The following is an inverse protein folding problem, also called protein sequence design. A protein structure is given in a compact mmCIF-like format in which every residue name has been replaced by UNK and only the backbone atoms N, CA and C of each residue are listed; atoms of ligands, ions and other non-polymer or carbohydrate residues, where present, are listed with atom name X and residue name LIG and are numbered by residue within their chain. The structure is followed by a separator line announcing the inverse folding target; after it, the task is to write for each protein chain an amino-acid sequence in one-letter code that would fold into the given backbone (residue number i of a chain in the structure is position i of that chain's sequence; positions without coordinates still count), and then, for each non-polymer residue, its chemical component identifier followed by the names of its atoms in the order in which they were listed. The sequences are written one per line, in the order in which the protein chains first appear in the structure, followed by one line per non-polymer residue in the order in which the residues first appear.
data_IF_444705347596
#
_entry.id   IF_444705347596
#
_cell.length_a   1.000
_cell.length_b   1.000
_cell.length_c   1.000
_cell.angle_alpha   90.00
_cell.angle_beta   90.00
_cell.angle_gamma   90.00
#
_symmetry.space_group_name_H-M   'P 1'
#
loop_
_entity.id
_entity.type
_entity.pdbx_description
1 polymer ?
#
# COMPACT_ATOMS: atom_id res chain seq x y z
N UNK A 1 -13.99 -23.34 -7.17
CA UNK A 1 -12.60 -22.64 -5.81
C UNK A 1 -13.59 -21.46 -5.79
N UNK A 2 -14.13 -21.44 -4.11
CA UNK A 2 -13.57 -20.20 -3.83
C UNK A 2 -12.75 -19.69 -3.17
N UNK A 3 -12.36 -18.55 -4.29
CA UNK A 3 -11.09 -17.44 -4.36
C UNK A 3 -11.61 -16.96 -2.97
N UNK A 4 -10.26 -16.89 -2.45
CA UNK A 4 -10.50 -15.83 -0.76
C UNK A 4 -10.05 -14.57 -0.96
N UNK A 5 -11.11 -13.83 -1.49
CA UNK A 5 -10.72 -11.91 -1.24
C UNK A 5 -10.06 -12.23 0.16
N UNK A 6 -8.93 -11.23 -0.92
CA UNK A 6 -8.04 -10.59 0.33
C UNK A 6 -8.25 -9.40 0.08
N UNK A 7 -8.95 -8.60 0.94
CA UNK A 7 -8.78 -6.98 0.86
C UNK A 7 -7.96 -6.56 0.85
N UNK A 8 -6.97 -5.99 0.12
CA UNK A 8 -5.99 -4.83 0.78
C UNK A 8 -6.70 -3.31 0.79
N UNK A 9 -6.51 -3.01 2.23
CA UNK A 9 -6.63 -1.25 2.05
C UNK A 9 -5.91 -1.09 2.02
N UNK A 10 -5.61 0.10 1.37
CA UNK A 10 -4.67 1.04 1.11
C UNK A 10 -4.22 1.85 2.41
N UNK A 11 -2.98 1.85 3.06
CA UNK A 11 -3.54 2.55 4.12
C UNK A 11 -2.67 3.46 3.97
N UNK A 12 -3.00 4.99 4.49
CA UNK A 12 -2.58 6.44 4.21
C UNK A 12 -0.50 6.23 4.03
N UNK A 13 -0.41 6.33 2.63
CA UNK A 13 0.56 6.19 2.54
C UNK A 13 1.38 7.29 2.18
N UNK A 14 2.88 7.16 2.89
CA UNK A 14 3.35 8.46 2.69
C UNK A 14 4.47 7.99 1.46
N UNK A 15 4.01 8.98 0.72
CA UNK A 15 4.89 9.31 -0.47
C UNK A 15 6.57 9.33 -0.42
N UNK A 16 7.34 8.62 -0.91
CA UNK A 16 8.88 8.25 -1.06
C UNK A 16 9.34 9.70 -1.88
N UNK A 17 8.41 10.29 -2.30
CA UNK A 17 9.34 11.72 -2.97
C UNK A 17 9.01 12.67 -2.33
N UNK A 18 10.25 13.75 -2.33
CA UNK A 18 9.86 14.87 -2.09
C UNK A 18 9.37 15.87 -3.02
N UNK A 19 8.90 16.91 -2.56
CA UNK A 19 8.46 18.19 -3.20
C UNK A 19 9.59 19.09 -3.05
N UNK A 20 9.49 19.71 -4.24
CA UNK A 20 10.61 20.53 -4.21
C UNK A 20 10.36 22.00 -3.26
N UNK A 21 10.89 22.62 -2.50
CA UNK A 21 10.84 24.09 -1.31
C UNK A 21 9.52 24.71 -2.39
N UNK A 22 8.28 25.08 -0.96
CA UNK A 22 7.25 25.95 -1.59
C UNK A 22 6.66 25.21 -2.75
N UNK A 23 6.80 24.23 -3.20
CA UNK A 23 5.39 23.65 -3.59
C UNK A 23 4.72 22.36 -3.01
N UNK A 24 3.48 22.70 -3.05
CA UNK A 24 2.36 21.90 -2.24
C UNK A 24 1.64 21.29 -3.27
N UNK A 25 0.94 20.45 -2.90
CA UNK A 25 -0.11 18.92 -3.31
C UNK A 25 -1.11 18.93 -2.21
N UNK A 26 -2.15 18.17 -2.84
CA UNK A 26 -3.46 18.23 -2.03
C UNK A 26 -4.19 17.51 -2.75
N UNK A 27 -5.42 16.91 -2.42
CA UNK A 27 -6.58 16.35 -2.76
C UNK A 27 -7.75 16.28 -1.35
N UNK A 28 -9.00 16.48 -1.67
CA UNK A 28 -9.84 16.33 -1.29
C UNK A 28 -10.90 15.43 -2.21
N UNK A 29 -11.56 14.80 -0.95
CA UNK A 29 -12.55 13.88 -2.22
C UNK A 29 -13.66 13.88 -0.75
N UNK A 30 -15.39 13.89 -1.67
CA UNK A 30 -16.45 13.89 -0.38
C UNK A 30 -17.18 13.49 -1.36
N UNK A 31 -17.97 12.46 -0.96
CA UNK A 31 -18.51 11.70 -1.96
C UNK A 31 -19.82 10.64 -0.75
N UNK A 32 -20.84 9.67 -1.18
CA UNK A 32 -20.78 8.65 -0.45
C UNK A 32 -20.60 7.52 -0.59
N UNK A 33 -20.32 6.50 0.09
CA UNK A 33 -19.69 4.63 -0.21
C UNK A 33 -21.13 4.07 -0.66
N UNK A 34 -20.80 3.49 -1.80
CA UNK A 34 -21.58 2.91 -2.52
C UNK A 34 -21.05 1.60 -2.41
N UNK A 35 -22.45 0.68 -1.72
CA UNK A 35 -22.71 -0.72 -1.03
C UNK A 35 -22.96 -1.14 -2.31
N UNK A 36 -23.27 -2.69 -2.24
CA UNK A 36 -23.57 -3.60 -3.14
C UNK A 36 -23.29 -3.38 -4.73
N UNK A 37 -22.30 -2.50 -5.03
CA UNK A 37 -22.23 -2.89 -6.39
C UNK A 37 -22.38 -3.90 -7.22
N UNK A 38 -22.99 -4.14 -8.17
CA UNK A 38 -23.10 -4.82 -8.89
C UNK A 38 -24.55 -5.99 -8.74
N UNK A 39 -24.71 -5.38 -7.35
CA UNK A 39 -25.87 -6.27 -6.88
C UNK A 39 -27.08 -5.79 -6.77
N UNK A 40 -26.80 -4.61 -6.08
CA UNK A 40 -27.90 -3.81 -6.03
C UNK A 40 -27.75 -1.91 -6.35
N UNK A 41 -28.65 -1.08 -7.26
CA UNK A 41 -28.72 -0.34 -7.91
C UNK A 41 -29.13 1.03 -6.71
N UNK A 42 -28.25 2.21 -6.70
CA UNK A 42 -28.63 2.95 -5.46
C UNK A 42 -28.57 2.89 -4.03
N UNK A 43 -28.10 1.91 -3.80
CA UNK A 43 -27.56 1.96 -2.20
C UNK A 43 -26.06 2.35 -1.89
N UNK A 44 -26.42 3.53 -1.17
CA UNK A 44 -25.72 4.47 -0.66
C UNK A 44 -25.46 4.45 0.32
N UNK A 45 -23.91 4.58 1.47
CA UNK A 45 -23.73 4.48 2.67
C UNK A 45 -24.07 5.93 3.37
N UNK A 46 -23.16 6.25 4.13
CA UNK A 46 -23.41 7.72 4.86
C UNK A 46 -22.51 8.69 4.22
N UNK A 47 -22.73 9.93 4.19
CA UNK A 47 -21.59 11.16 3.50
C UNK A 47 -20.11 11.06 4.27
N UNK A 48 -18.97 11.07 3.54
CA UNK A 48 -17.67 9.97 3.56
C UNK A 48 -17.00 11.85 2.93
N UNK A 49 -16.04 12.03 3.79
CA UNK A 49 -14.88 13.40 3.35
C UNK A 49 -13.54 12.43 3.85
N UNK A 50 -12.39 12.40 2.76
CA UNK A 50 -10.94 12.74 2.57
C UNK A 50 -10.60 13.76 2.26
N UNK A 51 -8.96 13.92 3.22
CA UNK A 51 -8.24 15.09 2.29
C UNK A 51 -7.27 15.00 2.94
N UNK A 52 -5.93 15.15 1.56
CA UNK A 52 -4.32 15.02 1.81
C UNK A 52 -3.90 16.80 1.24
N UNK A 53 -2.60 17.10 2.30
CA UNK A 53 -1.98 17.76 1.91
C UNK A 53 -0.47 17.70 2.16
N UNK A 54 0.04 18.03 1.06
CA UNK A 54 1.74 17.68 0.94
C UNK A 54 2.59 19.22 0.89
N UNK A 55 3.62 19.50 1.66
CA UNK A 55 4.38 20.46 1.60
C UNK A 55 5.97 20.61 1.74
N UNK A 56 6.26 20.92 0.61
CA UNK A 56 7.64 21.00 0.89
C UNK A 56 8.49 22.02 0.86
N UNK A 57 9.03 21.55 2.72
CA UNK A 57 9.81 22.83 3.33
C UNK A 57 11.01 23.16 3.00
N UNK A 58 11.99 22.25 2.54
CA UNK A 58 13.11 22.20 1.89
C UNK A 58 13.80 20.99 0.78
N UNK A 59 14.53 21.52 0.57
CA UNK A 59 15.07 20.46 -0.51
C UNK A 59 15.36 19.50 -0.14
N UNK A 60 15.55 19.22 1.61
CA UNK A 60 15.41 17.81 2.19
C UNK A 60 14.49 17.52 2.76
N UNK A 61 13.33 18.18 2.97
CA UNK A 61 12.46 17.63 4.03
C UNK A 61 10.88 17.98 2.89
N UNK A 62 9.76 17.54 3.34
CA UNK A 62 8.31 17.25 2.74
C UNK A 62 7.60 16.82 3.68
N UNK A 63 6.63 18.17 4.42
CA UNK A 63 5.97 17.72 5.69
C UNK A 63 4.32 16.68 4.55
N UNK A 64 3.75 16.14 5.68
CA UNK A 64 2.65 15.55 4.91
C UNK A 64 1.48 15.66 6.07
N UNK A 65 -0.12 15.94 5.45
CA UNK A 65 -0.84 15.26 6.49
C UNK A 65 -2.58 14.97 5.92
N UNK A 66 -2.80 14.22 6.64
CA UNK A 66 -4.08 13.03 6.03
C UNK A 66 -5.39 13.39 6.97
N UNK A 67 -6.62 13.49 6.29
CA UNK A 67 -7.77 13.36 7.05
C UNK A 67 -8.92 12.91 6.67
N UNK A 68 -9.51 12.13 7.24
CA UNK A 68 -10.95 11.08 7.02
C UNK A 68 -11.88 11.63 7.78
N UNK A 69 -13.45 11.51 7.33
CA UNK A 69 -14.01 11.34 7.96
C UNK A 69 -15.81 11.29 7.43
N UNK A 70 -16.44 10.51 8.60
CA UNK A 70 -17.84 9.86 8.48
C UNK A 70 -18.83 10.19 9.85
N UNK A 71 -19.93 9.74 9.52
CA UNK A 71 -20.76 9.79 10.72
C UNK A 71 -20.15 9.31 12.09
N UNK A 72 -19.55 8.29 11.74
CA UNK A 72 -18.77 7.83 13.04
C UNK A 72 -17.44 7.55 13.08
N UNK A 73 -16.83 8.03 12.29
CA UNK A 73 -15.43 7.98 11.94
C UNK A 73 -14.68 9.15 12.01
N UNK A 74 -13.34 9.68 12.92
CA UNK A 74 -12.56 10.69 12.50
C UNK A 74 -10.99 10.14 12.44
N UNK A 75 -10.18 10.20 10.76
CA UNK A 75 -9.12 10.02 11.25
C UNK A 75 -8.16 11.52 11.04
N UNK A 76 -7.27 11.20 11.74
CA UNK A 76 -5.92 12.40 11.28
C UNK A 76 -4.65 11.73 11.18
N UNK A 77 -3.87 12.20 10.72
CA UNK A 77 -2.71 11.56 10.82
C UNK A 77 -1.40 13.18 9.94
N UNK A 78 -0.33 12.64 10.63
CA UNK A 78 0.88 13.72 9.74
C UNK A 78 2.06 12.30 9.56
N UNK A 79 3.15 12.75 8.52
CA UNK A 79 4.11 12.27 7.97
C UNK A 79 4.80 13.40 7.84
N UNK A 80 6.29 12.52 7.32
CA UNK A 80 7.01 13.29 6.77
C UNK A 80 7.84 12.30 5.76
N UNK A 81 8.50 12.88 5.00
CA UNK A 81 9.86 12.72 4.19
C UNK A 81 10.93 13.41 3.94
N UNK A 82 11.93 12.95 4.91
CA UNK A 82 13.65 12.82 4.92
C UNK A 82 14.50 12.74 4.04
N UNK A 83 15.44 13.24 2.94
CA UNK A 83 16.23 12.67 2.36
C UNK A 83 17.37 13.23 3.18
N UNK A 84 17.99 11.85 3.15
CA UNK A 84 19.44 11.55 4.03
C UNK A 84 20.72 12.26 3.04
N UNK A 85 20.58 12.73 2.40
CA UNK A 85 21.81 13.56 1.44
C UNK A 85 21.72 12.40 0.27
N UNK A 86 22.88 11.38 0.56
CA UNK A 86 23.08 10.40 -0.54
C UNK A 86 23.00 9.49 -0.05
N UNK A 87 22.49 8.78 1.20
CA UNK A 87 22.35 7.60 2.19
C UNK A 87 20.95 7.51 1.82
N UNK A 88 19.87 7.96 0.48
CA UNK A 88 18.79 7.95 0.09
C UNK A 88 17.55 8.47 0.51
N UNK A 89 16.40 8.35 1.62
CA UNK A 89 15.16 9.24 1.71
C UNK A 89 14.99 7.82 2.82
N UNK A 90 14.09 8.55 3.37
CA UNK A 90 13.41 7.96 4.74
C UNK A 90 12.02 8.67 5.05
N UNK A 91 10.93 7.87 5.48
CA UNK A 91 9.24 8.38 5.06
C UNK A 91 9.04 7.61 6.62
N UNK A 92 7.96 8.36 6.97
CA UNK A 92 7.36 8.05 8.16
C UNK A 92 6.27 8.90 8.35
N UNK A 93 4.85 8.24 8.57
CA UNK A 93 3.30 9.05 9.49
C UNK A 93 3.00 7.95 10.70
N UNK A 94 2.70 8.62 11.08
CA UNK A 94 1.43 8.30 12.44
C UNK A 94 -0.10 9.16 12.21
N UNK A 95 -0.71 8.34 12.35
CA UNK A 95 -2.33 8.15 12.18
C UNK A 95 -2.95 8.09 13.38
N UNK A 96 -4.09 8.54 13.72
CA UNK A 96 -4.77 8.09 14.91
C UNK A 96 -6.32 8.17 13.95
N UNK A 97 -6.95 7.24 14.89
CA UNK A 97 -8.84 7.21 14.38
C UNK A 97 -9.18 7.11 15.59
N UNK A 98 -10.83 7.49 15.55
CA UNK A 98 -11.55 7.15 16.45
C UNK A 98 -12.67 6.56 15.77
N UNK A 99 -13.31 5.24 16.08
CA UNK A 99 -14.55 4.57 14.62
C UNK A 99 -15.23 4.03 16.09
N UNK A 100 -16.54 4.50 15.49
CA UNK A 100 -17.83 4.28 16.42
C UNK A 100 -17.48 4.10 17.74
N UNK A 101 -16.10 5.29 18.47
CA UNK A 101 -15.82 5.24 19.87
C UNK A 101 -14.56 4.87 19.98
N UNK A 102 -13.92 4.25 19.79
CA UNK A 102 -13.18 3.34 20.10
C UNK A 102 -12.22 4.14 18.96
N UNK A 103 -10.71 4.10 19.66
CA UNK A 103 -9.19 5.14 19.54
C UNK A 103 -8.00 4.10 19.35
N UNK A 104 -7.85 4.32 17.86
CA UNK A 104 -6.79 3.30 17.06
C UNK A 104 -6.09 4.39 16.46
N UNK A 105 -4.60 3.45 16.62
CA UNK A 105 -3.44 4.11 15.63
C UNK A 105 -2.92 3.41 14.12
N UNK A 106 -2.32 4.05 13.96
CA UNK A 106 -1.27 3.19 12.90
C UNK A 106 0.22 4.47 12.83
N UNK A 107 1.05 3.57 12.52
CA UNK A 107 2.88 3.80 12.57
C UNK A 107 3.12 3.29 11.01
N UNK A 108 3.46 3.83 9.82
CA UNK A 108 3.97 3.47 8.90
C UNK A 108 5.30 4.27 8.74
N UNK A 109 6.23 3.57 8.35
CA UNK A 109 7.73 3.91 8.23
C UNK A 109 8.42 3.42 6.65
N UNK A 110 9.51 3.65 6.09
CA UNK A 110 9.91 3.01 5.33
C UNK A 110 11.49 3.56 4.98
N UNK A 111 12.00 3.02 3.90
CA UNK A 111 13.31 3.90 3.40
C UNK A 111 13.60 3.08 1.99
N UNK A 112 13.75 4.52 1.29
CA UNK A 112 13.94 4.15 -0.19
C UNK A 112 15.80 4.73 -0.35
N UNK A 113 16.45 3.81 -1.62
CA UNK A 113 17.67 3.82 -1.69
C UNK A 113 17.83 3.62 -3.32
N UNK A 114 18.06 4.98 -4.30
CA UNK A 114 17.96 4.38 -5.73
C UNK A 114 19.15 4.85 -6.57
N UNK A 115 20.30 4.09 -7.04
CA UNK A 115 21.39 4.58 -7.78
C UNK A 115 20.94 3.82 -9.14
N UNK A 116 21.98 4.11 -10.16
CA UNK A 116 21.78 3.26 -11.19
C UNK A 116 22.06 1.73 -11.50
N UNK A 117 22.87 1.43 -10.07
CA UNK A 117 22.93 0.21 -10.36
C UNK A 117 22.12 -0.91 -9.48
N UNK A 118 21.82 -0.43 -8.45
CA UNK A 118 20.83 -1.05 -7.28
C UNK A 118 19.40 -0.28 -6.86
N UNK A 119 18.89 -0.43 -6.68
CA UNK A 119 17.20 0.07 -5.99
C UNK A 119 16.90 -0.93 -4.57
N UNK A 120 17.09 0.05 -3.15
CA UNK A 120 16.61 -0.75 -2.15
C UNK A 120 15.33 -0.02 -1.90
N UNK A 121 14.06 -0.64 -1.68
CA UNK A 121 12.68 0.43 -1.04
C UNK A 121 12.38 -0.59 0.48
N UNK A 122 11.73 -0.44 1.57
CA UNK A 122 11.57 -1.13 2.48
C UNK A 122 10.53 -0.10 3.18
N UNK A 123 9.08 -0.92 3.41
CA UNK A 123 8.33 -0.35 3.70
C UNK A 123 7.17 -1.22 5.47
N UNK A 124 7.01 -0.40 6.29
CA UNK A 124 6.53 -0.84 7.42
C UNK A 124 5.38 -0.23 7.62
N UNK A 125 4.28 -1.14 8.37
CA UNK A 125 3.08 -0.80 8.62
C UNK A 125 2.61 -1.71 9.96
N UNK A 126 2.26 -1.25 11.25
CA UNK A 126 2.18 -1.18 12.41
C UNK A 126 0.97 -0.60 12.92
N UNK A 127 -0.56 -1.52 13.45
CA UNK A 127 -1.38 -1.01 13.85
C UNK A 127 -2.19 -1.65 15.19
N UNK A 128 -2.92 -0.82 15.72
CA UNK A 128 -3.84 -1.65 16.62
C UNK A 128 -5.14 -1.95 16.30
N UNK A 129 -5.56 -2.50 16.87
CA UNK A 129 -6.63 -3.43 16.75
C UNK A 129 -7.70 -2.70 16.55
N UNK A 130 -7.90 -1.43 17.29
CA UNK A 130 -8.87 -0.18 17.18
C UNK A 130 -8.81 0.55 16.31
N UNK A 131 -7.74 0.28 15.35
CA UNK A 131 -7.52 1.20 14.31
C UNK A 131 -8.76 1.59 13.52
N UNK A 132 -8.62 2.17 13.23
CA UNK A 132 -10.00 2.41 11.67
C UNK A 132 -10.08 3.73 10.63
N UNK A 133 -10.66 3.40 9.38
CA UNK A 133 -10.63 4.38 7.91
C UNK A 133 -11.70 4.31 7.29
N UNK A 134 -11.75 4.96 6.38
CA UNK A 134 -12.99 4.80 5.41
C UNK A 134 -13.13 3.40 4.83
N UNK A 135 -12.14 2.81 4.22
CA UNK A 135 -12.02 1.31 3.92
C UNK A 135 -12.25 0.35 4.63
N UNK A 136 -12.04 0.84 5.96
CA UNK A 136 -12.60 -0.32 6.98
C UNK A 136 -14.39 -0.03 7.43
N UNK A 137 -14.63 1.35 7.33
CA UNK A 137 -15.95 1.81 7.67
C UNK A 137 -17.09 1.16 6.70
N UNK A 138 -16.81 0.83 5.71
CA UNK A 138 -18.00 0.25 5.07
C UNK A 138 -18.52 -1.55 5.30
N UNK A 139 -17.43 -2.26 6.11
CA UNK A 139 -18.09 -3.18 6.49
C UNK A 139 -18.96 -3.01 7.86
N UNK A 140 -20.01 -2.91 7.42
CA UNK A 140 -21.43 -2.85 8.18
C UNK A 140 -21.41 -4.21 9.16
N UNK A 141 -21.41 -5.24 7.95
CA UNK A 141 -21.82 -6.66 8.31
C UNK A 141 -20.68 -6.90 9.63
N UNK A 142 -19.66 -6.38 9.45
CA UNK A 142 -18.90 -6.65 10.32
C UNK A 142 -18.53 -5.69 11.82
N UNK A 143 -19.18 -4.76 11.92
CA UNK A 143 -19.34 -3.88 12.95
C UNK A 143 -20.65 -4.59 13.95
N UNK A 144 -21.56 -5.00 12.78
CA UNK A 144 -23.03 -5.22 13.31
C UNK A 144 -22.67 -6.83 14.28
N UNK A 145 -21.68 -7.23 13.70
CA UNK A 145 -21.02 -8.92 14.11
C UNK A 145 -20.34 -8.89 15.71
N UNK A 146 -19.46 -7.25 15.31
CA UNK A 146 -18.86 -7.07 16.77
C UNK A 146 -19.80 -6.49 17.94
N UNK A 147 -20.45 -6.10 17.52
CA UNK A 147 -21.69 -5.25 18.37
C UNK A 147 -22.64 -6.27 19.34
N UNK A 148 -22.58 -7.37 18.66
CA UNK A 148 -23.29 -8.59 18.76
C UNK A 148 -23.38 -9.49 19.08
N UNK A 149 -22.06 -10.07 19.11
CA UNK A 149 -21.05 -11.26 19.26
C UNK A 149 -19.46 -10.65 20.22
N UNK A 150 -19.47 -9.36 20.16
CA UNK A 150 -18.22 -9.17 20.92
C UNK A 150 -16.98 -8.97 20.16
N UNK A 151 -17.08 -9.65 18.92
CA UNK A 151 -16.14 -10.28 18.14
C UNK A 151 -15.77 -9.05 17.11
N UNK A 152 -14.25 -8.66 17.14
CA UNK A 152 -14.11 -7.80 15.88
C UNK A 152 -14.07 -8.52 14.95
N UNK A 153 -14.31 -8.33 13.69
CA UNK A 153 -14.08 -8.95 12.39
C UNK A 153 -12.96 -8.78 11.48
N UNK A 154 -11.91 -9.16 13.02
CA UNK A 154 -10.50 -8.74 12.97
C UNK A 154 -9.88 -9.36 12.25
N UNK A 155 -10.17 -10.90 12.45
CA UNK A 155 -9.54 -12.15 11.75
C UNK A 155 -8.40 -11.96 10.57
N UNK A 156 -9.09 -10.95 9.53
CA UNK A 156 -8.45 -10.80 8.43
C UNK A 156 -7.53 -9.75 8.49
N UNK A 157 -7.71 -8.49 9.02
CA UNK A 157 -6.71 -7.75 8.89
C UNK A 157 -5.25 -7.36 9.21
N UNK A 158 -4.65 -7.09 8.88
CA UNK A 158 -2.88 -7.14 9.10
C UNK A 158 -2.77 -6.19 10.14
N UNK A 159 -2.27 -6.67 11.32
CA UNK A 159 -1.69 -5.91 12.52
C UNK A 159 -0.55 -5.02 11.85
N UNK A 160 0.73 -6.21 10.92
CA UNK A 160 1.83 -5.64 10.91
C UNK A 160 2.19 -6.18 9.30
N UNK A 161 2.61 -5.08 8.86
CA UNK A 161 2.86 -5.19 7.22
C UNK A 161 4.32 -5.02 7.11
N UNK A 162 4.83 -5.75 6.57
CA UNK A 162 6.40 -5.81 6.69
C UNK A 162 6.80 -6.11 4.57
N UNK A 163 7.33 -4.73 4.43
CA UNK A 163 8.08 -4.83 2.64
C UNK A 163 9.29 -4.68 2.56
N UNK A 164 9.85 -5.16 1.80
CA UNK A 164 11.52 -5.36 1.23
C UNK A 164 11.08 -5.52 -0.19
N UNK A 165 12.11 -4.74 -0.92
CA UNK A 165 12.39 -4.67 -2.45
C UNK A 165 13.80 -4.74 -2.23
N UNK A 166 14.50 -5.03 -3.57
CA UNK A 166 15.59 -5.08 -4.34
C UNK A 166 15.82 -5.03 -5.40
N UNK A 167 16.54 -4.80 -6.40
CA UNK A 167 16.46 -4.47 -7.93
C UNK A 167 17.98 -4.43 -8.05
N UNK A 168 18.50 -4.93 -9.48
CA UNK A 168 20.03 -4.80 -9.70
C UNK A 168 19.41 -4.77 -11.21
N UNK A 169 20.20 -3.58 -11.70
CA UNK A 169 20.42 -3.13 -13.04
C UNK A 169 21.81 -3.83 -13.52
N UNK A 170 21.68 -4.89 -14.21
CA UNK A 170 22.96 -5.81 -14.86
C UNK A 170 23.02 -5.35 -16.30
N UNK A 171 22.78 -4.22 -16.71
CA UNK A 171 23.64 -3.63 -18.22
C UNK A 171 22.67 -4.28 -19.23
N UNK A 172 23.29 -4.90 -20.16
CA UNK A 172 22.64 -6.04 -21.08
C UNK A 172 22.04 -7.44 -20.29
N UNK A 173 22.46 -7.35 -19.72
CA UNK A 173 21.89 -8.79 -18.92
C UNK A 173 20.36 -8.59 -18.35
N UNK A 174 19.80 -7.55 -17.88
CA UNK A 174 18.31 -6.51 -17.47
C UNK A 174 18.74 -6.51 -16.75
N UNK A 175 17.02 -6.37 -15.69
CA UNK A 175 17.19 -6.40 -14.18
C UNK A 175 16.98 -7.52 -13.55
N UNK A 176 17.43 -7.57 -12.13
CA UNK A 176 16.94 -8.67 -11.31
C UNK A 176 15.96 -8.04 -10.21
N UNK A 177 15.08 -8.32 -10.20
CA UNK A 177 14.39 -7.83 -8.52
C UNK A 177 13.80 -9.52 -7.88
N UNK A 178 14.00 -8.79 -6.61
CA UNK A 178 13.75 -9.86 -5.27
C UNK A 178 12.70 -8.62 -4.36
N UNK A 179 11.37 -9.38 -3.92
CA UNK A 179 10.45 -8.78 -3.03
C UNK A 179 9.70 -9.68 -1.89
N UNK A 180 10.04 -9.57 -0.98
CA UNK A 180 9.27 -9.83 0.34
C UNK A 180 8.41 -9.42 0.81
N UNK A 181 7.31 -10.10 1.00
CA UNK A 181 5.84 -9.23 1.90
C UNK A 181 5.74 -10.58 3.20
N UNK A 182 5.90 -9.46 4.03
CA UNK A 182 5.17 -10.15 5.44
C UNK A 182 4.15 -9.62 5.96
N UNK A 183 3.01 -10.35 6.10
CA UNK A 183 1.17 -9.47 6.35
C UNK A 183 0.96 -10.42 8.02
N UNK A 184 1.25 -10.12 9.04
CA UNK A 184 0.55 -10.48 10.22
C UNK A 184 -0.62 -10.11 11.00
N UNK A 185 -1.82 -10.74 10.77
CA UNK A 185 -3.31 -10.45 11.16
C UNK A 185 -3.53 -10.67 12.61
N UNK A 186 -3.96 -10.16 13.45
CA UNK A 186 -4.84 -9.74 14.93
C UNK A 186 -4.73 -11.58 15.01
N UNK A 187 -5.66 -12.23 14.25
CA UNK A 187 -5.48 -13.48 14.76
C UNK A 187 -4.99 -14.44 14.31
N UNK A 188 -2.90 -14.13 14.47
CA UNK A 188 -1.99 -14.44 14.69
C UNK A 188 -1.72 -15.36 13.31
N UNK A 189 -2.08 -15.24 12.28
CA UNK A 189 -2.14 -15.85 10.85
C UNK A 189 -1.25 -14.57 10.33
N UNK A 190 -0.16 -15.61 9.71
CA UNK A 190 1.24 -15.20 9.06
C UNK A 190 1.25 -15.46 7.52
N UNK A 191 1.01 -14.91 6.59
CA UNK A 191 1.39 -14.53 4.99
C UNK A 191 2.57 -14.23 4.80
N UNK A 192 3.38 -14.54 4.15
CA UNK A 192 4.44 -14.11 3.36
C UNK A 192 4.76 -14.89 2.24
N UNK A 193 5.58 -14.11 1.59
CA UNK A 193 5.61 -13.96 -0.29
C UNK A 193 6.72 -13.56 -0.31
N UNK A 194 7.72 -14.11 -0.84
CA UNK A 194 8.72 -14.24 -1.59
C UNK A 194 8.17 -14.33 -3.42
N UNK A 195 8.61 -12.68 -4.02
CA UNK A 195 9.06 -12.99 -5.31
C UNK A 195 10.30 -12.47 -6.12
N UNK A 196 10.54 -13.30 -7.07
CA UNK A 196 11.73 -13.50 -7.75
C UNK A 196 11.20 -12.64 -9.12
N UNK A 197 12.31 -11.78 -9.55
CA UNK A 197 12.14 -11.39 -11.31
C UNK A 197 13.13 -10.96 -11.79
N UNK A 198 13.32 -11.26 -13.38
CA UNK A 198 13.75 -10.77 -13.96
C UNK A 198 13.56 -10.21 -15.40
N UNK A 199 13.93 -9.15 -15.72
CA UNK A 199 14.09 -8.78 -16.77
C UNK A 199 14.49 -8.26 -17.65
N UNK A 200 14.51 -8.44 -19.32
CA UNK A 200 15.89 -8.41 -19.93
C UNK A 200 15.07 -7.97 -21.80
N UNK A 201 15.47 -7.12 -22.13
CA UNK A 201 15.30 -6.55 -23.30
C UNK A 201 15.88 -7.54 -24.27
N UNK A 202 15.44 -8.25 -25.18
CA UNK A 202 15.86 -9.27 -26.50
C UNK A 202 16.15 -8.54 -27.70
N UNK A 203 15.05 -7.85 -28.02
CA UNK A 203 15.85 -6.81 -29.35
C UNK A 203 14.95 -5.67 -29.29
N UNK A 204 14.77 -4.59 -30.18
CA UNK A 204 15.26 -3.04 -30.17
C UNK A 204 12.95 -3.06 -29.68
N UNK A 205 12.70 -3.98 -29.31
CA UNK A 205 10.52 -3.46 -29.18
C UNK A 205 10.29 -4.71 -28.43
N UNK A 206 11.24 -5.62 -27.96
CA UNK A 206 10.67 -6.73 -27.59
C UNK A 206 12.05 -7.21 -26.05
N UNK A 207 10.67 -7.91 -25.40
CA UNK A 207 10.69 -7.85 -23.67
C UNK A 207 10.68 -9.39 -23.33
N UNK A 208 11.36 -9.90 -22.23
CA UNK A 208 11.03 -11.13 -21.30
C UNK A 208 11.14 -11.08 -20.20
N UNK A 209 10.10 -11.51 -19.35
CA UNK A 209 10.36 -11.01 -17.95
C UNK A 209 9.61 -12.79 -17.60
N UNK A 210 10.69 -13.22 -17.13
CA UNK A 210 10.58 -14.90 -16.08
C UNK A 210 9.84 -13.84 -14.60
N UNK A 211 9.33 -14.55 -13.86
CA UNK A 211 8.96 -14.70 -12.63
C UNK A 211 8.46 -15.62 -11.84
N UNK A 212 9.04 -15.70 -10.69
CA UNK A 212 8.83 -16.75 -9.49
C UNK A 212 8.40 -16.40 -8.29
N UNK A 213 7.44 -16.83 -7.73
CA UNK A 213 7.00 -16.58 -6.36
C UNK A 213 6.51 -17.56 -5.42
N UNK A 214 6.89 -17.30 -4.05
CA UNK A 214 6.55 -18.55 -3.47
C UNK A 214 5.75 -17.87 -2.32
N UNK A 215 4.92 -19.13 -2.26
CA UNK A 215 4.10 -18.79 -0.56
C UNK A 215 4.71 -19.37 0.48
N UNK A 216 5.31 -18.76 1.18
CA UNK A 216 5.99 -19.41 2.51
C UNK A 216 5.01 -19.95 3.41
N UNK A 217 3.83 -19.99 3.50
CA UNK A 217 2.61 -21.02 4.32
C UNK A 217 2.49 -22.30 3.42
N UNK A 218 2.07 -22.12 2.29
CA UNK A 218 1.95 -23.55 1.67
C UNK A 218 3.26 -24.45 1.07
N UNK A 219 3.94 -23.64 0.93
CA UNK A 219 5.92 -23.98 0.16
C UNK A 219 5.80 -24.25 -0.70
N UNK A 220 4.75 -23.81 -2.01
CA UNK A 220 4.31 -23.50 -3.21
C UNK A 220 5.14 -22.51 -3.96
N UNK A 221 5.77 -22.67 -4.95
CA UNK A 221 6.06 -21.85 -6.59
C UNK A 221 4.84 -21.89 -7.10
N UNK A 222 5.15 -20.82 -7.99
CA UNK A 222 4.41 -19.75 -9.15
C UNK A 222 5.30 -19.58 -10.08
N UNK A 223 5.32 -20.22 -11.30
CA UNK A 223 6.19 -19.49 -11.78
C UNK A 223 5.48 -19.25 -12.87
N UNK A 224 5.62 -17.78 -13.69
CA UNK A 224 5.30 -17.06 -14.83
C UNK A 224 6.30 -16.58 -16.06
N UNK A 225 6.03 -16.82 -16.93
CA UNK A 225 6.71 -16.01 -17.87
C UNK A 225 6.27 -15.22 -18.87
N UNK A 226 6.56 -13.75 -19.22
CA UNK A 226 5.45 -12.90 -19.87
C UNK A 226 6.50 -12.29 -21.03
N UNK A 227 6.60 -12.65 -22.29
CA UNK A 227 7.22 -11.84 -23.35
C UNK A 227 6.22 -11.38 -24.40
N UNK A 228 6.80 -10.15 -24.92
CA UNK A 228 6.06 -9.03 -25.29
C UNK A 228 7.05 -8.68 -26.04
N UNK A 229 6.25 -8.93 -28.03
CA UNK A 229 6.96 -8.81 -29.23
C UNK A 229 6.20 -7.66 -29.21
N UNK A 230 6.20 -6.45 -30.32
CA UNK A 230 5.64 -5.27 -30.70
C UNK A 230 5.23 -6.18 -32.58
N UNK A 231 4.03 -6.41 -32.30
CA UNK A 231 4.07 -6.76 -33.68
C UNK A 231 3.14 -5.99 -34.74
N UNK A 232 3.71 -5.06 -35.15
CA UNK A 232 3.61 -3.18 -36.07
C UNK A 232 4.67 -3.11 -36.59
N UNK A 233 4.50 -2.86 -38.53
CA UNK A 233 5.49 -2.17 -38.98
C UNK A 233 5.76 -0.71 -38.51
N UNK A 234 7.00 -0.64 -38.08
CA UNK A 234 7.47 0.81 -37.74
C UNK A 234 6.96 2.01 -38.75
N UNK A 235 5.74 2.61 -38.73
CA UNK A 235 5.93 3.70 -40.26
C UNK A 235 6.68 4.66 -39.56
N UNK A 236 7.78 5.17 -40.70
CA UNK A 236 8.73 5.85 -40.43
C UNK A 236 8.17 6.97 -40.89
#
# INVERSE_FOLDING_TARGET
ALGRRVSTTLPFYVASELLKPGLSDGAITIGSLRRNYGIENFDYGPLVGSGSYRYGVTDWLTLEGHAEGAQSLTLGGAGAVVRLGRLGVVNGAWTESRMFGDAGNQLNWGYQYNTSLFSINTQHSRRNREFGNLALYDQRASYDDMRQNGRWPVASYSRNTDQYSLSFNMGDFGNIGAAWIGVRSFDNQKTELLNLSWSRNLWVSSSMNPAASRDNQRGDWTFGLSVQIPIGERDS
#
